data_IF_182481078513
#
_entry.id   IF_182481078513
#
_cell.length_a   1.000
_cell.length_b   1.000
_cell.length_c   1.000
_cell.angle_alpha   90.00
_cell.angle_beta   90.00
_cell.angle_gamma   90.00
#
_symmetry.space_group_name_H-M   'P 1'
#
loop_
_entity.id
_entity.type
_entity.pdbx_description
1 polymer ?
#
# COMPACT_ATOMS: atom_id res chain seq x y z
N UNK A 1 -43.20 5.42 -13.60
CA UNK A 1 -42.69 4.46 -13.36
C UNK A 1 -41.19 4.73 -12.80
N UNK A 2 -41.28 4.34 -11.88
CA UNK A 2 -39.80 5.20 -11.07
C UNK A 2 -38.67 4.53 -11.11
N UNK A 3 -37.66 4.21 -11.94
CA UNK A 3 -36.61 3.17 -11.65
C UNK A 3 -35.80 3.63 -10.22
N UNK A 4 -36.21 2.99 -9.60
CA UNK A 4 -35.41 2.57 -8.28
C UNK A 4 -33.94 2.82 -8.56
N UNK A 5 -33.34 3.64 -7.81
CA UNK A 5 -31.70 3.64 -7.20
C UNK A 5 -31.01 2.25 -7.12
N UNK A 6 -29.94 2.44 -7.70
CA UNK A 6 -28.98 0.72 -7.83
C UNK A 6 -27.49 1.66 -6.77
N UNK A 7 -27.64 2.29 -6.16
CA UNK A 7 -26.83 2.46 -4.73
C UNK A 7 -25.77 1.25 -4.71
N UNK A 8 -25.03 1.14 -5.90
CA UNK A 8 -23.63 0.68 -5.96
C UNK A 8 -22.58 0.91 -4.89
N UNK A 9 -22.53 0.10 -3.70
CA UNK A 9 -21.69 0.10 -3.10
C UNK A 9 -20.75 1.15 -2.86
N UNK A 10 -20.44 2.26 -2.58
CA UNK A 10 -19.86 3.44 -2.19
C UNK A 10 -18.50 3.07 -1.47
N UNK A 11 -18.07 1.59 -1.55
CA UNK A 11 -16.44 1.12 -1.25
C UNK A 11 -15.63 2.63 -1.37
N UNK A 12 -15.03 3.12 -0.44
CA UNK A 12 -14.50 4.17 -0.46
C UNK A 12 -13.16 3.82 -1.71
N UNK A 13 -13.23 4.32 -2.94
CA UNK A 13 -12.29 4.27 -3.85
C UNK A 13 -11.03 4.44 -3.30
N UNK A 14 -10.22 3.49 -3.28
CA UNK A 14 -8.63 3.77 -3.00
C UNK A 14 -8.10 4.51 -4.00
N UNK A 15 -7.94 5.33 -3.75
CA UNK A 15 -7.29 6.26 -5.21
C UNK A 15 -5.78 5.29 -5.47
N UNK A 16 -5.48 5.14 -6.70
CA UNK A 16 -4.25 4.16 -6.42
C UNK A 16 -2.89 5.40 -6.95
N UNK A 17 -2.30 4.85 -5.19
CA UNK A 17 -1.23 5.32 -5.38
C UNK A 17 0.02 5.31 -6.29
N UNK A 18 0.75 5.98 -7.09
CA UNK A 18 1.99 5.93 -7.71
C UNK A 18 2.88 5.52 -6.91
N UNK A 19 4.15 4.67 -7.61
CA UNK A 19 5.45 5.20 -6.83
C UNK A 19 5.97 6.33 -7.45
N UNK A 20 6.98 6.86 -6.12
CA UNK A 20 7.55 8.37 -6.32
C UNK A 20 8.99 7.81 -5.96
N UNK A 21 10.00 7.85 -6.79
CA UNK A 21 11.44 7.47 -6.66
C UNK A 21 12.53 8.45 -5.68
N UNK A 22 11.38 9.48 -5.29
CA UNK A 22 12.16 10.49 -4.58
C UNK A 22 11.46 10.53 -3.17
N UNK A 23 10.21 9.59 -2.87
CA UNK A 23 9.68 9.88 -1.77
C UNK A 23 9.57 8.25 -1.27
N UNK A 24 10.82 7.23 -0.65
CA UNK A 24 10.87 6.08 -0.43
C UNK A 24 10.01 5.30 0.22
N UNK A 25 9.15 5.71 0.90
CA UNK A 25 7.87 5.29 2.00
C UNK A 25 6.75 5.08 0.77
N UNK A 26 6.66 5.49 -0.67
CA UNK A 26 5.55 5.38 -1.55
C UNK A 26 5.19 3.82 -2.19
N UNK A 27 6.82 3.29 -2.02
CA UNK A 27 6.51 1.65 -1.77
C UNK A 27 5.43 0.69 -1.29
N UNK A 28 5.40 1.71 0.02
CA UNK A 28 5.20 0.98 1.35
C UNK A 28 3.41 1.35 0.88
N UNK A 29 3.00 2.66 0.75
CA UNK A 29 1.79 2.99 0.58
C UNK A 29 1.02 1.74 -0.87
N UNK A 30 1.90 1.96 -2.00
CA UNK A 30 1.95 1.09 -3.26
C UNK A 30 1.18 -0.64 -2.87
N UNK A 31 2.35 -0.87 -1.77
CA UNK A 31 1.93 -2.46 -1.66
C UNK A 31 0.64 -2.75 -1.08
N UNK A 32 0.45 -1.78 -0.25
CA UNK A 32 -0.80 -1.54 0.99
C UNK A 32 -2.30 -1.57 0.31
N UNK A 33 -2.02 -0.84 -0.84
CA UNK A 33 -3.04 -0.41 -1.96
C UNK A 33 -3.14 -1.65 -3.03
N UNK A 34 -2.27 -2.28 -3.03
CA UNK A 34 -2.48 -3.40 -3.76
C UNK A 34 -2.89 -4.83 -3.04
N UNK A 35 -2.35 -5.43 -1.80
CA UNK A 35 -2.88 -6.37 -1.14
C UNK A 35 -4.49 -6.15 -0.73
N UNK A 36 -4.95 -4.88 -0.39
CA UNK A 36 -6.64 -4.26 -0.49
C UNK A 36 -7.08 -4.37 -1.91
N UNK A 37 -6.84 -4.44 -3.08
CA UNK A 37 -7.19 -4.70 -4.21
C UNK A 37 -6.96 -5.73 -4.77
N UNK A 38 -6.21 -6.68 -3.86
CA UNK A 38 -5.81 -8.07 -4.59
C UNK A 38 -6.99 -8.81 -5.28
N UNK A 39 -8.21 -9.00 -4.94
CA UNK A 39 -9.58 -9.57 -5.68
C UNK A 39 -9.67 -8.73 -6.53
N UNK A 40 -10.17 -7.49 -6.75
CA UNK A 40 -10.19 -6.34 -7.51
C UNK A 40 -9.52 -6.74 -8.92
N UNK A 41 -7.78 -6.63 -8.55
CA UNK A 41 -7.39 -6.86 -9.47
C UNK A 41 -6.95 -7.84 -10.51
N UNK A 42 -6.60 -9.06 -9.58
CA UNK A 42 -6.81 -9.88 -10.09
C UNK A 42 -8.45 -10.86 -10.70
N UNK A 43 -9.45 -10.41 -10.61
CA UNK A 43 -10.75 -10.48 -11.70
C UNK A 43 -10.94 -10.08 -12.37
N UNK A 44 -10.09 -8.64 -12.95
CA UNK A 44 -9.78 -8.11 -13.90
C UNK A 44 -8.79 -8.53 -15.13
N UNK A 45 -7.61 -9.22 -14.42
CA UNK A 45 -6.65 -10.08 -15.11
C UNK A 45 -7.30 -11.49 -15.72
N UNK A 46 -8.15 -12.27 -14.54
CA UNK A 46 -8.74 -13.49 -15.57
C UNK A 46 -9.50 -13.01 -16.36
N UNK A 47 -9.92 -12.12 -16.87
CA UNK A 47 -10.72 -11.52 -17.64
C UNK A 47 -10.28 -11.27 -19.07
N UNK A 48 -8.61 -11.40 -18.71
CA UNK A 48 -8.01 -10.79 -20.24
C UNK A 48 -6.58 -11.62 -20.18
N UNK A 49 -6.77 -12.78 -20.88
CA UNK A 49 -5.56 -13.55 -21.00
C UNK A 49 -4.50 -12.89 -21.39
N UNK A 50 -4.09 -11.49 -21.94
CA UNK A 50 -2.29 -11.10 -22.44
C UNK A 50 -2.12 -10.68 -21.35
N UNK A 51 -3.05 -10.39 -19.83
CA UNK A 51 -2.16 -10.03 -18.86
C UNK A 51 -2.10 -11.05 -17.87
N UNK A 52 -2.31 -12.45 -18.29
CA UNK A 52 -2.46 -13.47 -16.96
C UNK A 52 -1.31 -13.47 -15.91
N UNK A 53 0.03 -13.68 -16.71
CA UNK A 53 1.22 -13.80 -16.45
C UNK A 53 0.92 -12.41 -14.98
N UNK A 54 0.45 -11.80 -14.97
CA UNK A 54 0.56 -10.63 -13.50
C UNK A 54 -0.24 -10.85 -12.44
N UNK A 55 -0.82 -12.46 -12.40
CA UNK A 55 -1.77 -12.59 -11.63
C UNK A 55 -1.39 -13.00 -10.41
N UNK A 56 -1.74 -12.55 -9.01
CA UNK A 56 -1.13 -12.18 -7.93
C UNK A 56 -1.32 -14.11 -7.08
N UNK A 57 -0.27 -14.41 -7.36
CA UNK A 57 -0.52 -15.89 -6.53
C UNK A 57 -0.85 -15.36 -4.52
N UNK A 58 -1.27 -16.57 -4.33
CA UNK A 58 -1.09 -17.06 -3.28
C UNK A 58 0.62 -16.85 -2.22
N UNK A 59 1.33 -17.43 -2.51
CA UNK A 59 2.21 -16.92 -2.47
C UNK A 59 3.23 -15.51 -2.43
N UNK A 60 3.18 -15.11 -4.32
CA UNK A 60 3.63 -13.24 -3.98
C UNK A 60 2.97 -12.68 -3.11
N UNK A 61 1.11 -12.87 -2.93
CA UNK A 61 0.82 -12.10 -1.69
C UNK A 61 1.11 -12.00 -0.36
N UNK A 62 1.51 -13.57 0.34
CA UNK A 62 2.21 -13.61 1.02
C UNK A 62 3.55 -12.73 1.45
N UNK A 63 4.33 -13.13 0.42
CA UNK A 63 6.35 -12.41 0.38
C UNK A 63 5.62 -11.22 0.66
N UNK A 64 4.68 -10.34 0.03
CA UNK A 64 4.57 -8.82 -0.25
C UNK A 64 3.61 -8.42 0.85
N UNK A 65 2.93 -9.46 1.67
CA UNK A 65 3.04 -9.06 3.05
C UNK A 65 3.24 -8.83 4.47
N UNK A 66 4.21 -10.17 3.94
CA UNK A 66 5.67 -10.01 4.70
C UNK A 66 6.85 -9.12 4.96
N UNK A 67 7.00 -8.62 3.38
CA UNK A 67 8.01 -7.35 3.04
C UNK A 67 7.21 -6.44 3.57
N UNK A 68 6.33 -6.07 3.65
CA UNK A 68 5.02 -4.67 4.43
C UNK A 68 5.63 -4.69 5.50
N UNK A 69 5.40 -5.61 6.57
CA UNK A 69 5.28 -5.64 8.09
C UNK A 69 7.09 -5.69 8.11
N UNK A 70 8.37 -5.89 7.56
CA UNK A 70 9.47 -5.69 7.60
C UNK A 70 9.88 -3.88 7.40
N UNK A 71 9.22 -3.41 6.22
CA UNK A 71 9.44 -1.88 6.05
C UNK A 71 8.30 -1.09 6.92
N UNK A 72 7.14 -1.49 7.40
CA UNK A 72 5.89 -0.68 7.80
C UNK A 72 7.25 -0.06 9.44
N UNK A 73 8.09 -0.52 10.14
CA UNK A 73 8.72 0.28 11.25
C UNK A 73 9.69 1.29 10.67
N UNK A 74 10.39 1.05 9.36
CA UNK A 74 11.19 2.16 8.52
C UNK A 74 10.92 2.95 8.12
N UNK A 75 9.40 2.99 7.37
CA UNK A 75 7.86 4.01 7.23
C UNK A 75 8.27 4.96 8.78
N UNK A 76 7.64 4.12 9.31
CA UNK A 76 7.63 5.23 10.83
C UNK A 76 8.74 6.29 11.26
N UNK A 77 9.85 5.40 11.59
CA UNK A 77 10.89 5.76 11.80
C UNK A 77 11.62 7.00 10.90
N UNK A 78 11.07 6.79 9.46
CA UNK A 78 11.38 8.11 8.59
C UNK A 78 10.31 8.88 8.57
N UNK A 79 9.34 8.66 8.93
CA UNK A 79 8.06 9.97 8.58
C UNK A 79 8.47 10.85 9.93
N UNK A 80 9.02 10.06 11.24
CA UNK A 80 9.12 11.42 12.85
C UNK A 80 10.42 11.85 12.43
N UNK A 81 11.55 10.98 11.65
CA UNK A 81 12.44 11.50 11.46
C UNK A 81 12.76 12.99 10.61
N UNK A 82 11.93 12.99 9.30
CA UNK A 82 11.18 14.08 8.52
C UNK A 82 10.35 15.00 9.08
N UNK A 83 9.94 15.20 10.37
CA UNK A 83 8.92 16.04 10.75
C UNK A 83 9.59 17.31 11.34
N UNK A 84 8.97 18.61 10.93
CA UNK A 84 9.64 20.16 10.98
C UNK A 84 8.99 20.74 12.31
N UNK A 85 8.09 19.87 13.07
CA UNK A 85 7.68 20.74 14.14
C UNK A 85 8.19 20.22 15.61
N UNK A 86 9.68 19.67 15.48
CA UNK A 86 10.18 19.47 16.72
C UNK A 86 11.69 18.64 16.53
N UNK A 87 12.49 18.87 17.45
CA UNK A 87 13.82 18.65 16.98
C UNK A 87 14.42 17.10 17.17
N UNK A 88 14.20 16.68 16.33
CA UNK A 88 14.37 15.29 15.73
C UNK A 88 15.70 14.74 16.12
N UNK A 89 16.72 15.19 16.08
CA UNK A 89 18.29 15.12 16.15
C UNK A 89 18.44 13.92 17.79
N UNK A 90 17.80 14.69 18.58
CA UNK A 90 17.25 14.67 20.30
C UNK A 90 16.77 12.71 20.11
N UNK A 91 15.79 12.32 18.95
CA UNK A 91 14.99 10.96 18.92
C UNK A 91 15.56 10.20 17.89
N UNK A 92 16.83 10.55 17.51
CA UNK A 92 17.50 9.78 16.35
C UNK A 92 17.70 8.39 17.28
N UNK A 93 18.53 8.33 18.29
CA UNK A 93 19.09 7.02 19.20
C UNK A 93 17.83 6.60 19.37
N UNK A 94 16.84 7.04 20.44
CA UNK A 94 15.70 6.02 20.78
C UNK A 94 14.59 5.30 19.33
N UNK A 95 14.78 6.03 18.44
CA UNK A 95 14.32 5.66 17.43
C UNK A 95 14.82 4.34 16.32
N UNK A 96 16.61 3.93 16.16
CA UNK A 96 17.40 3.30 15.88
C UNK A 96 17.36 2.09 16.64
N UNK A 97 17.11 2.16 17.87
CA UNK A 97 17.19 1.33 18.91
C UNK A 97 15.81 0.63 19.35
N UNK A 98 15.10 0.80 18.64
CA UNK A 98 13.28 0.54 18.51
C UNK A 98 13.30 0.08 16.89
N UNK A 99 14.22 -0.38 16.17
CA UNK A 99 14.00 -1.33 14.88
C UNK A 99 14.10 -2.25 15.31
#
# INVERSE_FOLDING_TARGET
>A
MNLKMNKKSLAKKNKLVQDCVTRWNSICDIIDNVLKCKNSINNIISKNKKIDKWFITSGEFKNIKDLLKLLEPFKIVTEVLGGENYITASIVHRLIKSL
#
